data_IF_825843081441
#
_entry.id   IF_825843081441
#
_cell.length_a   1.000
_cell.length_b   1.000
_cell.length_c   1.000
_cell.angle_alpha   90.00
_cell.angle_beta   90.00
_cell.angle_gamma   90.00
#
_symmetry.space_group_name_H-M   'P 1'
#
loop_
_entity.id
_entity.type
_entity.pdbx_description
1 polymer ?
#
# COMPACT_ATOMS: atom_id res chain seq x y z
N UNK A 1 -11.91 -2.77 22.78
CA UNK A 1 -12.18 -4.10 21.52
C UNK A 1 -11.05 -4.37 20.73
N UNK A 2 -11.11 -5.66 20.75
CA UNK A 2 -10.20 -6.15 19.32
C UNK A 2 -10.09 -5.29 18.17
N UNK A 3 -8.88 -4.62 17.37
CA UNK A 3 -8.98 -3.64 16.26
C UNK A 3 -9.43 -4.71 14.91
N UNK A 4 -10.75 -4.82 14.80
CA UNK A 4 -10.45 -5.41 13.57
C UNK A 4 -11.02 -4.42 12.16
N UNK A 5 -10.54 -3.96 11.58
CA UNK A 5 -10.41 -3.12 10.24
C UNK A 5 -9.82 -3.32 9.03
N UNK A 6 -10.33 -2.58 7.75
CA UNK A 6 -10.26 -3.13 6.68
C UNK A 6 -10.26 -2.15 5.90
N UNK A 7 -8.96 -1.66 4.54
CA UNK A 7 -9.30 -0.90 3.79
C UNK A 7 -9.17 -1.35 2.01
N UNK A 8 -9.67 -0.65 1.86
CA UNK A 8 -9.66 -1.46 -0.16
C UNK A 8 -8.88 0.16 -0.69
N UNK A 9 -7.59 -0.09 -1.41
CA UNK A 9 -7.53 1.28 -2.52
C UNK A 9 -7.52 0.34 -3.85
N UNK A 10 -7.52 1.74 -4.46
CA UNK A 10 -7.69 1.12 -6.07
C UNK A 10 -6.99 2.69 -6.45
N UNK A 11 -5.97 2.34 -7.93
CA UNK A 11 -5.92 3.74 -8.41
C UNK A 11 -5.50 3.11 -10.18
N UNK A 12 -4.75 4.16 -10.83
CA UNK A 12 -4.07 4.15 -11.74
C UNK A 12 -2.60 3.36 -11.88
N UNK A 13 -1.95 2.75 -12.45
CA UNK A 13 -0.80 2.03 -13.18
C UNK A 13 0.31 3.48 -13.43
N UNK A 14 0.65 4.83 -12.54
CA UNK A 14 0.91 5.48 -12.80
C UNK A 14 2.34 5.91 -11.90
N UNK A 15 3.77 5.74 -11.94
CA UNK A 15 4.39 5.73 -10.89
C UNK A 15 4.43 6.44 -9.75
N UNK A 16 3.90 8.05 -10.32
CA UNK A 16 3.52 8.76 -9.45
C UNK A 16 2.52 8.37 -7.99
N UNK A 17 1.73 7.34 -8.23
CA UNK A 17 0.83 6.93 -7.00
C UNK A 17 1.72 5.87 -5.77
N UNK A 18 3.08 5.72 -6.61
CA UNK A 18 3.75 4.83 -5.56
C UNK A 18 3.96 5.17 -4.04
N UNK A 19 4.10 6.80 -4.26
CA UNK A 19 4.56 7.24 -2.69
C UNK A 19 3.07 7.83 -1.59
N UNK A 20 2.08 7.64 -2.92
CA UNK A 20 0.97 7.67 -2.30
C UNK A 20 0.02 6.70 -1.58
N UNK A 21 0.13 5.47 -2.55
CA UNK A 21 -0.04 4.28 -1.81
C UNK A 21 0.40 3.66 -0.86
N UNK A 22 2.49 4.12 -0.55
CA UNK A 22 2.97 3.35 0.65
C UNK A 22 2.70 4.69 2.00
N UNK A 23 1.74 5.80 1.98
CA UNK A 23 1.49 6.70 2.74
C UNK A 23 0.23 6.49 3.43
N UNK A 24 -0.97 6.01 2.22
CA UNK A 24 -2.24 5.70 2.69
C UNK A 24 -1.74 4.43 3.59
N UNK A 25 -1.20 3.21 3.23
CA UNK A 25 -1.33 1.99 3.72
C UNK A 25 -0.50 2.26 5.04
N UNK A 26 0.62 2.94 5.41
CA UNK A 26 1.21 3.09 6.25
C UNK A 26 0.27 4.30 7.45
N UNK A 27 -0.91 4.77 6.95
CA UNK A 27 -1.31 5.86 7.44
C UNK A 27 -2.67 4.75 8.40
N UNK A 28 -2.99 3.72 7.62
CA UNK A 28 -4.09 3.00 7.97
C UNK A 28 -3.41 2.16 9.35
N UNK A 29 -2.17 1.57 8.83
CA UNK A 29 -1.51 0.68 9.60
C UNK A 29 -0.88 1.10 11.28
N UNK A 30 -0.56 2.20 11.58
CA UNK A 30 -0.58 3.43 12.42
C UNK A 30 -1.80 3.37 13.48
N UNK A 31 -2.71 2.09 12.99
CA UNK A 31 -3.73 2.17 14.60
C UNK A 31 -3.19 1.05 14.83
N UNK A 32 -2.29 0.31 14.71
CA UNK A 32 -1.93 -0.82 15.53
C UNK A 32 -0.62 -0.47 16.54
N UNK A 33 -0.27 -0.70 17.29
CA UNK A 33 1.21 -0.48 18.42
C UNK A 33 2.38 -0.52 17.49
N UNK A 34 2.49 0.08 16.43
CA UNK A 34 3.89 0.02 15.07
C UNK A 34 4.91 1.01 16.04
N UNK A 35 6.18 0.62 15.78
CA UNK A 35 6.95 1.49 16.13
C UNK A 35 7.46 2.46 14.56
N UNK A 36 7.89 3.63 14.53
CA UNK A 36 8.29 4.29 13.59
C UNK A 36 8.70 3.17 12.34
N UNK A 37 9.94 2.66 12.83
CA UNK A 37 10.86 1.49 11.83
C UNK A 37 9.56 0.24 10.88
N UNK A 38 8.54 -0.24 12.58
CA UNK A 38 7.81 -1.42 11.61
C UNK A 38 6.56 -0.26 10.11
N UNK A 39 6.54 0.60 10.71
CA UNK A 39 6.23 1.56 9.21
C UNK A 39 6.51 1.95 8.78
N UNK A 40 7.87 2.39 8.14
CA UNK A 40 9.17 2.39 7.43
C UNK A 40 8.77 1.14 6.64
N UNK A 41 8.98 -0.51 7.38
CA UNK A 41 9.24 -1.50 6.81
C UNK A 41 8.08 -1.65 5.63
N UNK A 42 7.02 -1.40 6.34
CA UNK A 42 5.63 -1.42 5.45
C UNK A 42 5.21 -0.44 4.10
N UNK A 43 6.12 1.03 4.40
CA UNK A 43 6.07 1.78 3.38
C UNK A 43 6.85 1.05 2.38
N UNK A 44 8.14 0.56 2.53
CA UNK A 44 9.55 -0.32 1.62
C UNK A 44 8.55 -1.64 1.07
N UNK A 45 7.80 -2.50 1.56
CA UNK A 45 7.31 -3.70 1.08
C UNK A 45 6.20 -2.95 -0.15
N UNK A 46 5.21 -2.13 0.62
CA UNK A 46 3.85 -1.11 -0.43
C UNK A 46 4.85 -0.78 -1.77
N UNK A 47 6.26 0.03 -1.60
CA UNK A 47 6.96 0.75 -2.59
C UNK A 47 7.45 -0.21 -3.60
N UNK A 48 7.80 -1.42 -3.42
CA UNK A 48 8.55 -2.59 -4.32
C UNK A 48 7.13 -3.26 -4.95
N UNK A 49 6.29 -3.92 -4.08
CA UNK A 49 4.66 -4.61 -4.62
C UNK A 49 4.06 -3.50 -6.06
N UNK A 50 4.27 -2.43 -5.56
CA UNK A 50 3.56 -1.31 -6.65
C UNK A 50 3.80 -0.84 -8.12
N UNK A 51 5.55 -0.57 -7.32
CA UNK A 51 6.89 -0.81 -8.58
C UNK A 51 6.86 -1.99 -9.17
N UNK A 52 6.82 -2.78 -8.81
CA UNK A 52 6.78 -4.29 -9.39
C UNK A 52 5.52 -4.48 -10.35
N UNK A 53 3.94 -4.01 -9.87
CA UNK A 53 3.10 -4.25 -10.45
C UNK A 53 3.29 -3.23 -11.94
N UNK A 54 3.66 -1.68 -11.69
CA UNK A 54 3.60 -0.93 -12.53
C UNK A 54 4.55 -1.64 -13.74
N UNK A 55 5.62 -1.76 -13.41
CA UNK A 55 6.92 -1.92 -14.60
C UNK A 55 6.83 -3.35 -14.81
N UNK A 56 6.79 -4.59 -13.67
CA UNK A 56 6.63 -5.82 -14.64
C UNK A 56 5.17 -6.61 -15.05
N UNK A 57 4.16 -6.52 -13.82
CA UNK A 57 2.76 -6.89 -13.87
C UNK A 57 2.23 -6.44 -15.80
N UNK A 58 2.17 -4.93 -15.21
CA UNK A 58 1.44 -3.92 -16.19
C UNK A 58 2.46 -3.47 -17.92
N UNK A 59 3.70 -3.34 -17.63
CA UNK A 59 4.72 -2.95 -18.83
C UNK A 59 4.32 -1.87 -18.95
N UNK A 60 4.39 -0.47 -17.86
CA UNK A 60 3.84 1.04 -17.78
C UNK A 60 2.80 1.02 -18.82
N UNK A 61 1.72 0.44 -18.11
CA UNK A 61 0.34 0.74 -19.11
C UNK A 61 -0.38 1.04 -18.08
N UNK A 62 -0.45 2.95 -18.17
CA UNK A 62 -1.25 3.73 -17.43
C UNK A 62 -2.51 3.51 -17.24
N UNK A 63 -3.01 2.71 -17.72
CA UNK A 63 -4.53 2.31 -18.28
C UNK A 63 -4.92 1.02 -17.15
N UNK A 64 -4.11 0.32 -16.42
CA UNK A 64 -4.32 -0.48 -15.36
C UNK A 64 -4.44 -0.10 -14.35
N UNK A 65 -5.68 -0.62 -13.45
CA UNK A 65 -5.68 -0.68 -12.12
C UNK A 65 -5.17 -1.51 -11.36
N UNK A 66 -4.33 -1.02 -10.16
CA UNK A 66 -3.28 -1.63 -8.72
C UNK A 66 -4.30 -1.69 -7.92
N UNK A 67 -4.49 -2.64 -7.30
CA UNK A 67 -5.64 -2.96 -6.09
C UNK A 67 -4.80 -2.95 -4.52
N UNK A 68 -5.30 -2.60 -3.59
CA UNK A 68 -4.52 -3.38 -2.47
C UNK A 68 -5.50 -3.16 -1.32
N UNK A 69 -5.20 -4.29 -0.45
CA UNK A 69 -6.06 -4.58 0.19
C UNK A 69 -5.86 -4.51 1.66
N UNK A 70 -5.84 -4.28 2.48
CA UNK A 70 -4.88 -4.00 3.57
C UNK A 70 -6.19 -4.72 4.96
N UNK A 71 -6.00 -5.59 5.88
CA UNK A 71 -6.91 -5.71 7.02
C UNK A 71 -5.85 -5.51 8.53
N UNK A 72 -6.50 -4.83 9.56
CA UNK A 72 -5.96 -5.03 10.78
C UNK A 72 -6.30 -6.05 11.77
N UNK A 73 -5.80 -6.62 12.73
CA UNK A 73 -6.39 -7.61 13.37
C UNK A 73 -5.34 -7.31 14.51
N UNK A 74 -5.91 -7.24 16.14
CA UNK A 74 -4.89 -7.26 16.77
C UNK A 74 -5.89 -7.59 18.30
#
# INVERSE_FOLDING_TARGET
>A
MPLNNQMKLEFLSIPANISFARATVAAFASQLEFTLSDLEEVKVAVSEAVSNSIIHGYRNASDRFIKIYAGLTG
#
